data_IF_215934002422
#
_entry.id   IF_215934002422
#
_cell.length_a   1.000
_cell.length_b   1.000
_cell.length_c   1.000
_cell.angle_alpha   90.00
_cell.angle_beta   90.00
_cell.angle_gamma   90.00
#
_symmetry.space_group_name_H-M   'P 1'
#
loop_
_entity.id
_entity.type
_entity.pdbx_description
1 polymer ?
#
# COMPACT_ATOMS: atom_id res chain seq x y z
N UNK A 1 -37.96 7.24 22.83
CA UNK A 1 -37.02 7.88 22.12
C UNK A 1 -35.36 7.82 21.32
N UNK A 2 -35.57 8.09 19.93
CA UNK A 2 -34.05 7.68 19.52
C UNK A 2 -33.31 8.07 19.92
N UNK A 3 -31.99 7.61 19.89
CA UNK A 3 -30.50 8.26 19.89
C UNK A 3 -29.88 7.12 19.03
N UNK A 4 -29.56 7.38 17.66
CA UNK A 4 -28.34 7.06 16.95
C UNK A 4 -27.30 8.17 17.48
N UNK A 5 -26.29 7.58 18.01
CA UNK A 5 -24.66 8.20 18.03
C UNK A 5 -23.61 7.12 18.19
N UNK A 6 -23.32 6.95 17.28
CA UNK A 6 -22.22 6.96 17.06
C UNK A 6 -21.17 5.74 17.50
N UNK A 7 -21.15 4.63 17.27
CA UNK A 7 -20.04 3.77 16.66
C UNK A 7 -19.31 3.92 15.49
N UNK A 8 -18.52 5.43 15.71
CA UNK A 8 -17.97 5.81 14.82
C UNK A 8 -16.30 5.43 15.87
N UNK A 9 -16.10 4.33 16.53
CA UNK A 9 -14.95 3.47 17.19
C UNK A 9 -13.95 3.35 16.06
N UNK A 10 -13.00 3.48 15.97
CA UNK A 10 -11.45 3.15 15.30
C UNK A 10 -12.00 1.89 13.96
N UNK A 11 -12.26 2.69 13.03
CA UNK A 11 -12.38 2.33 11.62
C UNK A 11 -11.19 1.29 10.92
N UNK A 12 -10.11 1.35 11.99
CA UNK A 12 -9.23 0.80 11.06
C UNK A 12 -8.23 0.00 12.39
N UNK A 13 -8.11 -1.41 12.22
CA UNK A 13 -7.58 -2.24 13.34
C UNK A 13 -5.96 -2.18 13.33
N UNK A 14 -5.10 -1.60 12.76
CA UNK A 14 -3.96 -1.24 12.53
C UNK A 14 -3.65 -0.27 12.38
N UNK A 15 -2.74 0.11 13.02
CA UNK A 15 -1.69 1.18 12.97
C UNK A 15 -1.00 1.96 11.90
N UNK A 16 -1.41 2.74 10.80
CA UNK A 16 -0.68 3.39 9.74
C UNK A 16 0.69 3.79 9.97
N UNK A 17 2.11 3.77 10.29
CA UNK A 17 3.02 4.45 10.02
C UNK A 17 3.26 5.39 8.63
N UNK A 18 3.24 6.12 8.41
CA UNK A 18 3.91 7.60 7.14
C UNK A 18 4.85 7.71 7.20
N UNK A 19 4.92 6.91 6.23
CA UNK A 19 6.61 6.69 6.05
C UNK A 19 6.89 7.39 3.89
N UNK A 20 7.64 7.96 3.57
CA UNK A 20 7.90 8.55 2.04
C UNK A 20 9.08 7.59 1.73
N UNK A 21 9.21 6.65 1.15
CA UNK A 21 10.29 6.29 0.94
C UNK A 21 9.87 5.25 -0.64
N UNK A 22 10.77 5.27 -1.18
CA UNK A 22 10.89 4.72 -3.11
C UNK A 22 10.79 3.12 -2.88
N UNK A 23 9.77 2.74 -3.25
CA UNK A 23 9.55 0.96 -3.68
C UNK A 23 9.37 0.57 -4.73
N UNK A 24 10.20 -0.69 -5.10
CA UNK A 24 9.64 -1.39 -5.91
C UNK A 24 8.65 -2.38 -6.38
N UNK A 25 8.01 -2.23 -7.26
CA UNK A 25 6.81 -2.98 -7.53
C UNK A 25 6.93 -3.99 -8.82
N UNK A 26 6.86 -5.00 -8.34
CA UNK A 26 6.65 -6.03 -9.64
C UNK A 26 5.41 -6.48 -10.09
N UNK A 27 4.79 -6.60 -11.24
CA UNK A 27 3.83 -6.89 -11.74
C UNK A 27 3.50 -7.93 -12.90
N UNK A 28 3.45 -9.39 -12.94
CA UNK A 28 4.62 -9.83 -13.81
C UNK A 28 5.76 -9.90 -14.33
N UNK A 29 6.20 -9.31 -15.49
CA UNK A 29 7.52 -9.07 -15.81
C UNK A 29 7.62 -7.84 -15.55
N UNK A 30 6.71 -6.71 -15.62
CA UNK A 30 7.23 -5.33 -15.02
C UNK A 30 7.50 -5.26 -13.59
N UNK A 31 8.52 -4.02 -13.78
CA UNK A 31 9.18 -3.34 -13.01
C UNK A 31 8.76 -1.94 -12.97
N UNK A 32 8.31 -1.88 -11.82
CA UNK A 32 7.75 -0.14 -11.33
C UNK A 32 8.51 0.23 -10.71
N UNK A 33 8.65 1.54 -10.29
CA UNK A 33 8.86 2.08 -9.03
C UNK A 33 7.72 2.84 -8.73
N UNK A 34 7.44 3.21 -7.08
CA UNK A 34 6.67 4.41 -6.86
C UNK A 34 7.14 4.96 -5.47
N UNK A 35 6.22 5.52 -4.82
CA UNK A 35 6.39 6.36 -3.30
C UNK A 35 5.68 5.76 -2.34
N UNK A 36 5.52 4.91 -1.07
CA UNK A 36 4.94 4.34 -0.28
C UNK A 36 4.94 5.53 0.57
N UNK A 37 3.57 6.06 1.00
CA UNK A 37 2.62 7.36 1.77
C UNK A 37 2.96 6.37 3.19
N UNK A 38 2.44 5.49 3.26
CA UNK A 38 2.11 4.69 4.38
C UNK A 38 2.24 3.81 4.55
N UNK A 39 2.14 2.58 5.48
CA UNK A 39 2.55 1.09 6.11
C UNK A 39 2.58 0.75 7.27
N UNK A 40 1.27 -0.29 6.84
CA UNK A 40 0.35 -1.14 8.68
C UNK A 40 1.32 -2.67 8.11
N UNK A 41 0.84 -3.15 9.68
CA UNK A 41 0.88 -4.58 9.34
C UNK A 41 0.16 -5.32 8.25
N UNK A 42 -1.30 -5.16 7.59
CA UNK A 42 -1.95 -5.65 6.58
C UNK A 42 -1.96 -4.83 5.37
N UNK A 43 -1.19 -3.82 5.29
CA UNK A 43 -1.87 -2.98 4.11
C UNK A 43 -0.60 -1.88 3.89
N UNK A 44 -0.73 -0.95 2.89
CA UNK A 44 -0.11 0.04 2.47
C UNK A 44 -0.70 0.99 1.80
N UNK A 45 -0.44 2.02 1.34
CA UNK A 45 -0.38 3.48 0.02
C UNK A 45 0.58 3.31 -0.16
N UNK A 46 0.41 3.18 -1.96
CA UNK A 46 1.60 3.57 -2.94
C UNK A 46 1.14 4.86 -3.96
N UNK A 47 1.64 5.89 -3.95
CA UNK A 47 1.57 6.59 -4.96
C UNK A 47 2.42 5.94 -6.17
N UNK A 48 2.39 5.93 -7.53
CA UNK A 48 2.93 5.53 -8.75
C UNK A 48 2.54 5.51 -10.13
N UNK A 49 3.26 5.82 -11.14
CA UNK A 49 2.50 6.03 -12.65
C UNK A 49 2.46 4.68 -13.20
N UNK A 50 1.10 4.37 -12.46
CA UNK A 50 1.03 2.51 -13.25
C UNK A 50 -0.13 2.84 -13.80
N UNK A 51 -0.21 1.66 -14.64
CA UNK A 51 -2.19 1.23 -15.17
C UNK A 51 -2.81 -0.21 -14.39
N UNK A 52 -2.53 -0.20 -13.08
CA UNK A 52 -3.13 -1.25 -12.29
C UNK A 52 -4.58 -0.84 -12.31
N UNK A 53 -4.98 -2.26 -11.88
CA UNK A 53 -7.14 -2.26 -11.60
C UNK A 53 -7.09 -2.88 -10.05
N UNK A 54 -8.32 -2.58 -9.90
CA UNK A 54 -8.79 -3.43 -8.35
C UNK A 54 -8.58 -5.01 -8.62
N UNK A 55 -7.72 -5.76 -7.96
CA UNK A 55 -7.77 -7.24 -7.33
C UNK A 55 -6.58 -7.14 -8.41
N UNK A 56 -5.77 -6.69 -8.87
CA UNK A 56 -4.34 -7.06 -9.78
C UNK A 56 -3.31 -7.35 -8.20
N UNK A 57 -2.54 -8.06 -8.18
CA UNK A 57 -1.73 -8.77 -7.47
C UNK A 57 -0.33 -8.59 -7.76
N UNK A 58 0.28 -7.91 -7.02
CA UNK A 58 1.98 -7.50 -7.07
C UNK A 58 2.59 -7.53 -5.92
N UNK A 59 4.14 -7.51 -6.07
CA UNK A 59 5.10 -7.89 -5.21
C UNK A 59 5.30 -6.57 -5.22
N UNK A 60 5.59 -6.00 -3.57
CA UNK A 60 6.23 -4.89 -3.22
C UNK A 60 7.88 -5.46 -2.57
N UNK A 61 8.46 -4.50 -3.07
CA UNK A 61 9.68 -4.39 -1.90
C UNK A 61 9.93 -3.18 -1.35
N UNK A 62 10.06 -2.78 -0.78
CA UNK A 62 10.97 -1.72 0.04
C UNK A 62 12.33 -2.04 1.12
N UNK A 63 13.35 -1.51 0.19
CA UNK A 63 14.79 -1.89 0.92
C UNK A 63 14.81 -1.23 2.12
N UNK A 64 15.39 -2.15 3.02
CA UNK A 64 15.77 -1.30 4.36
C UNK A 64 16.78 -0.46 3.99
N UNK A 65 16.99 0.71 4.63
CA UNK A 65 18.13 1.41 5.15
C UNK A 65 19.13 1.23 6.32
N UNK A 66 18.92 0.31 7.07
CA UNK A 66 19.80 -0.16 7.95
C UNK A 66 20.00 -1.44 7.63
N UNK A 67 21.28 -1.77 7.03
CA UNK A 67 22.21 -3.63 6.64
C UNK A 67 21.52 -4.56 7.03
N UNK A 68 21.27 -4.38 8.63
CA UNK A 68 20.70 -5.10 9.80
C UNK A 68 19.02 -5.29 10.00
N UNK A 69 18.88 -4.73 9.18
CA UNK A 69 17.18 -5.27 8.78
C UNK A 69 17.01 -5.37 7.46
N UNK A 70 16.03 -6.52 7.06
CA UNK A 70 15.66 -6.67 6.39
C UNK A 70 14.47 -5.96 5.74
N UNK A 71 14.56 -5.62 4.12
CA UNK A 71 13.33 -4.89 3.54
C UNK A 71 12.13 -5.43 3.80
N UNK A 72 11.13 -4.82 3.17
CA UNK A 72 9.82 -5.30 3.66
C UNK A 72 9.75 -6.08 2.03
N UNK A 73 9.70 -7.22 2.11
CA UNK A 73 9.05 -8.20 0.60
C UNK A 73 7.48 -8.93 1.21
N UNK A 74 6.54 -8.10 0.19
CA UNK A 74 5.25 -8.97 0.80
C UNK A 74 4.67 -8.89 -1.09
N UNK A 75 3.92 -10.02 -0.93
CA UNK A 75 2.50 -10.12 -1.83
C UNK A 75 1.55 -9.38 -1.72
N UNK A 76 0.79 -8.49 -2.65
CA UNK A 76 0.23 -7.73 -2.16
C UNK A 76 -1.37 -7.81 -3.25
N UNK A 77 -2.60 -7.21 -2.93
CA UNK A 77 -3.35 -7.27 -3.95
C UNK A 77 -3.94 -5.51 -3.55
N UNK A 78 -4.55 -4.73 -5.02
CA UNK A 78 -5.16 -3.84 -4.89
C UNK A 78 -6.36 -3.98 -4.62
N UNK A 79 -6.45 -2.90 -3.56
CA UNK A 79 -8.27 -2.57 -3.36
C UNK A 79 -8.70 -1.08 -2.86
N UNK A 80 -7.94 -0.69 -3.32
CA UNK A 80 -8.42 0.89 -4.09
C UNK A 80 -7.64 1.69 -4.94
N UNK A 81 -7.77 1.98 -5.91
CA UNK A 81 -7.52 3.00 -6.51
C UNK A 81 -8.05 4.44 -6.47
N UNK A 82 -7.20 5.26 -6.96
CA UNK A 82 -7.46 6.83 -7.16
C UNK A 82 -6.85 7.33 -8.31
N UNK A 83 -7.37 7.78 -9.48
CA UNK A 83 -6.53 8.61 -10.61
C UNK A 83 -5.51 10.04 -9.96
N UNK A 84 -4.61 10.22 -10.26
CA UNK A 84 -4.15 11.60 -10.10
C UNK A 84 -4.22 12.58 -11.13
N UNK A 85 -4.67 13.90 -11.13
CA UNK A 85 -4.63 14.61 -12.12
C UNK A 85 -3.32 14.28 -12.89
N UNK A 86 -2.09 14.20 -12.26
CA UNK A 86 -0.32 14.67 -12.81
C UNK A 86 -0.19 13.15 -13.49
N UNK A 87 -1.16 11.82 -13.76
CA UNK A 87 -1.25 11.04 -14.35
C UNK A 87 -0.46 10.13 -13.53
N UNK A 88 -0.49 9.81 -12.05
CA UNK A 88 -0.25 8.89 -11.12
C UNK A 88 -1.34 8.39 -10.46
N UNK A 89 -1.41 7.31 -10.00
CA UNK A 89 -2.17 6.44 -9.10
C UNK A 89 -2.19 6.59 -7.65
N UNK A 90 -2.60 6.69 -6.83
CA UNK A 90 -2.78 6.58 -5.66
C UNK A 90 -3.77 4.79 -5.51
N UNK A 91 -2.20 4.09 -5.06
CA UNK A 91 -3.16 2.55 -4.88
C UNK A 91 -3.30 2.28 -3.32
N UNK A 92 -4.34 1.68 -2.70
CA UNK A 92 -4.10 0.96 -1.70
C UNK A 92 -4.30 -0.14 -2.13
N UNK A 93 -3.11 -0.85 -0.80
CA UNK A 93 -2.79 -2.31 -1.04
C UNK A 93 -2.83 -3.42 0.16
N UNK A 94 -3.74 -4.43 0.24
CA UNK A 94 -3.59 -5.28 0.77
C UNK A 94 -2.70 -6.72 0.81
N UNK A 95 -1.70 -6.96 1.94
CA UNK A 95 -0.61 -7.71 2.45
C UNK A 95 -1.48 -8.98 2.23
N UNK A 96 -1.45 -9.72 1.62
CA UNK A 96 -1.81 -11.28 1.66
C UNK A 96 -0.77 -12.21 2.30
N UNK A 97 0.79 -11.55 1.74
CA UNK A 97 1.90 -13.03 2.69
C UNK A 97 3.26 -11.80 2.53
N UNK A 98 4.14 -12.08 3.59
CA UNK A 98 5.90 -11.42 3.61
C UNK A 98 6.16 -13.00 3.67
N UNK A 99 7.64 -12.57 3.18
CA UNK A 99 8.69 -13.22 3.01
C UNK A 99 10.08 -12.63 3.62
#
# INVERSE_FOLDING_TARGET
>A
MSQKDRDYSEKRDFIRMQIETTVALEHGDTKLSGVCIDLSSTGMQILARTNLSMGDKLRVLIPSEHSELKGLDAQTEVVRISQLDDGRQSLGLAILSMS
#
